data_IF_726201881911
#
_entry.id   IF_726201881911
#
_cell.length_a   1.000
_cell.length_b   1.000
_cell.length_c   1.000
_cell.angle_alpha   90.00
_cell.angle_beta   90.00
_cell.angle_gamma   90.00
#
_symmetry.space_group_name_H-M   'P 1'
#
loop_
_entity.id
_entity.type
_entity.pdbx_description
1 polymer ?
#
# COMPACT_ATOMS: atom_id res chain seq x y z
N UNK A 1 -5.56 -52.68 16.23
CA UNK A 1 -6.06 -51.07 17.44
C UNK A 1 -6.45 -50.02 15.42
N UNK A 2 -7.48 -50.10 15.54
CA UNK A 2 -8.47 -49.06 14.36
C UNK A 2 -7.59 -47.82 14.90
N UNK A 3 -6.64 -46.76 13.99
CA UNK A 3 -6.18 -45.74 14.79
C UNK A 3 -7.51 -44.93 14.30
N UNK A 4 -7.84 -44.20 14.93
CA UNK A 4 -9.52 -42.85 14.84
C UNK A 4 -8.93 -42.26 13.99
N UNK A 5 -10.15 -42.03 13.21
CA UNK A 5 -10.05 -41.14 12.14
C UNK A 5 -10.07 -39.71 12.28
N UNK A 6 -10.46 -39.26 13.30
CA UNK A 6 -10.40 -38.19 13.94
C UNK A 6 -9.21 -37.44 14.70
N UNK A 7 -7.87 -38.55 14.83
CA UNK A 7 -6.59 -38.20 15.11
C UNK A 7 -6.31 -37.62 14.05
N UNK A 8 -6.16 -38.49 13.09
CA UNK A 8 -6.00 -37.60 11.42
C UNK A 8 -6.39 -36.04 11.08
N UNK A 9 -7.49 -36.58 11.25
CA UNK A 9 -7.97 -34.91 10.89
C UNK A 9 -7.76 -33.90 12.25
N UNK A 10 -7.63 -33.86 13.04
CA UNK A 10 -7.25 -33.26 14.77
C UNK A 10 -5.12 -32.38 13.97
N UNK A 11 -4.45 -33.89 13.18
CA UNK A 11 -3.39 -33.12 13.16
C UNK A 11 -3.18 -32.58 12.19
N UNK A 12 -4.02 -32.52 10.99
CA UNK A 12 -4.40 -31.20 9.98
C UNK A 12 -4.54 -29.82 10.22
N UNK A 13 -5.54 -29.86 11.12
CA UNK A 13 -6.13 -28.93 11.94
C UNK A 13 -5.43 -28.26 12.51
N UNK A 14 -4.74 -28.31 13.28
CA UNK A 14 -3.88 -27.39 14.20
C UNK A 14 -2.90 -26.46 13.52
N UNK A 15 -1.76 -26.87 12.53
CA UNK A 15 -1.11 -26.56 11.82
C UNK A 15 -1.76 -25.25 10.84
N UNK A 16 -2.93 -25.84 10.68
CA UNK A 16 -3.88 -25.08 9.21
C UNK A 16 -4.14 -23.39 10.32
N UNK A 17 -4.82 -23.72 11.47
CA UNK A 17 -5.33 -22.80 12.07
C UNK A 17 -4.54 -22.29 12.65
N UNK A 18 -3.05 -22.50 13.33
CA UNK A 18 -1.76 -21.91 13.35
C UNK A 18 -1.12 -20.97 12.01
N UNK A 19 -1.40 -21.51 11.27
CA UNK A 19 -1.01 -21.24 9.84
C UNK A 19 -2.02 -19.22 9.43
N UNK A 20 -3.23 -19.45 9.58
CA UNK A 20 -4.13 -18.74 9.41
C UNK A 20 -4.19 -17.43 10.61
N UNK A 21 -3.95 -18.47 12.15
CA UNK A 21 -3.66 -17.23 12.92
C UNK A 21 -2.41 -16.21 13.10
N UNK A 22 -0.97 -17.12 12.12
CA UNK A 22 0.10 -16.21 12.17
C UNK A 22 -0.57 -15.10 10.96
N UNK A 23 -0.88 -15.56 10.07
CA UNK A 23 -0.90 -14.71 8.61
C UNK A 23 -1.95 -13.53 8.85
N UNK A 24 -3.29 -13.74 9.99
CA UNK A 24 -3.79 -12.67 10.33
C UNK A 24 -3.06 -11.62 11.07
N UNK A 25 -2.23 -12.26 11.94
CA UNK A 25 -1.49 -11.57 13.18
C UNK A 25 -0.29 -10.47 12.34
N UNK A 26 0.42 -11.42 11.21
CA UNK A 26 1.06 -10.58 10.06
C UNK A 26 0.65 -9.58 9.39
N UNK A 27 -1.16 -9.78 8.80
CA UNK A 27 -1.45 -8.59 8.52
C UNK A 27 -2.41 -7.54 9.36
N UNK A 28 -2.19 -8.11 10.47
CA UNK A 28 -2.32 -6.80 11.41
C UNK A 28 -1.60 -5.57 12.13
N UNK A 29 -0.14 -6.34 11.83
CA UNK A 29 1.06 -5.68 11.79
C UNK A 29 1.15 -4.81 10.88
N UNK A 30 0.42 -4.85 9.44
CA UNK A 30 0.90 -4.14 8.47
C UNK A 30 0.29 -2.49 8.66
N UNK A 31 -0.70 -2.26 9.79
CA UNK A 31 -1.04 -1.08 10.18
C UNK A 31 -2.58 -0.59 9.36
N UNK A 32 -2.49 0.84 8.81
CA UNK A 32 -4.06 1.00 8.43
C UNK A 32 -4.71 0.19 7.77
N UNK A 33 -3.01 -0.43 6.48
CA UNK A 33 -3.72 -0.85 5.03
C UNK A 33 -3.80 -2.41 5.67
N UNK A 34 -3.94 -3.01 6.82
CA UNK A 34 -3.81 -4.09 7.42
C UNK A 34 -6.01 -4.46 7.15
N UNK A 35 -6.56 -3.82 7.58
CA UNK A 35 -7.98 -3.74 7.67
C UNK A 35 -8.54 -3.92 6.12
N UNK A 36 -7.97 -3.77 5.12
CA UNK A 36 -8.63 -3.91 3.65
C UNK A 36 -7.58 -5.05 2.92
N UNK A 37 -6.65 -5.31 3.59
CA UNK A 37 -6.35 -6.95 3.41
C UNK A 37 -6.88 -7.93 4.20
N UNK A 38 -7.34 -7.94 5.31
CA UNK A 38 -8.32 -8.74 6.16
C UNK A 38 -9.43 -8.90 5.56
N UNK A 39 -9.86 -7.76 5.09
CA UNK A 39 -11.71 -7.98 4.31
C UNK A 39 -11.64 -8.76 3.01
N UNK A 40 -10.25 -8.17 2.39
CA UNK A 40 -10.18 -9.22 1.17
C UNK A 40 -9.80 -10.29 1.16
N UNK A 41 -8.94 -11.55 2.13
CA UNK A 41 -8.43 -12.37 2.62
C UNK A 41 -9.88 -13.59 3.72
N UNK A 42 -10.94 -12.35 4.06
CA UNK A 42 -11.62 -12.70 4.98
C UNK A 42 -13.13 -13.51 3.65
N UNK A 43 -13.08 -12.61 2.59
CA UNK A 43 -13.89 -13.09 1.50
C UNK A 43 -13.49 -14.35 0.33
N UNK A 44 -12.03 -14.22 0.16
CA UNK A 44 -11.64 -15.42 -0.01
C UNK A 44 -11.28 -16.97 0.62
N UNK A 45 -11.42 -16.51 2.17
CA UNK A 45 -11.55 -18.56 2.92
C UNK A 45 -13.03 -18.17 3.03
N UNK A 46 -14.18 -17.14 3.10
CA UNK A 46 -15.47 -17.54 3.36
C UNK A 46 -15.77 -18.24 1.82
N UNK A 47 -15.08 -17.62 0.69
CA UNK A 47 -16.15 -18.48 -0.81
C UNK A 47 -15.24 -19.75 -0.97
N UNK A 48 -13.55 -20.05 -0.73
CA UNK A 48 -13.38 -20.98 -1.10
C UNK A 48 -14.03 -22.32 0.13
N UNK A 49 -14.22 -21.64 1.58
CA UNK A 49 -14.91 -22.75 2.40
C UNK A 49 -16.35 -23.31 1.76
N UNK A 50 -16.76 -22.28 1.34
CA UNK A 50 -18.60 -22.36 0.53
C UNK A 50 -18.43 -23.61 -0.45
N UNK A 51 -17.17 -23.34 -1.72
CA UNK A 51 -17.19 -24.23 -2.69
C UNK A 51 -16.55 -25.29 -2.29
N UNK A 52 -15.77 -25.54 -1.17
CA UNK A 52 -15.17 -26.88 -0.58
C UNK A 52 -16.46 -28.04 -0.07
N UNK A 53 -17.59 -27.33 1.16
CA UNK A 53 -18.12 -27.58 0.95
C UNK A 53 -19.31 -28.41 0.53
N UNK A 54 -20.03 -26.99 -0.84
CA UNK A 54 -20.69 -27.42 -1.58
C UNK A 54 -19.87 -28.59 -2.64
N UNK A 55 -19.03 -28.66 -2.63
CA UNK A 55 -18.00 -29.91 -3.75
C UNK A 55 -18.59 -31.49 -2.87
N UNK A 56 -17.78 -31.03 -1.53
CA UNK A 56 -18.31 -32.18 -1.13
C UNK A 56 -19.31 -32.59 -0.56
N UNK A 57 -20.62 -31.97 -0.21
CA UNK A 57 -21.99 -32.44 -0.62
C UNK A 57 -22.58 -32.90 -1.84
N UNK A 58 -21.94 -32.47 -3.18
CA UNK A 58 -22.06 -33.08 -4.34
C UNK A 58 -21.37 -34.54 -4.79
N UNK A 59 -19.97 -34.82 -4.29
CA UNK A 59 -19.17 -35.70 -4.49
C UNK A 59 -19.94 -36.82 -3.03
N UNK A 60 -20.79 -36.56 -2.06
CA UNK A 60 -21.04 -37.52 -1.64
C UNK A 60 -22.48 -37.93 -2.21
N UNK A 61 -23.30 -36.86 -2.44
CA UNK A 61 -24.54 -37.72 -3.49
C UNK A 61 -24.03 -38.91 -4.73
N UNK A 62 -23.08 -38.37 -5.69
CA UNK A 62 -22.44 -38.90 -6.86
C UNK A 62 -22.31 -39.98 -6.68
N UNK A 63 -20.94 -40.11 -5.72
CA UNK A 63 -20.69 -41.54 -5.19
C UNK A 63 -21.56 -42.67 -4.90
N UNK A 64 -22.71 -42.85 -4.93
CA UNK A 64 -23.66 -43.85 -4.80
C UNK A 64 -23.86 -44.24 -6.27
N UNK A 65 -23.11 -43.73 -7.26
CA UNK A 65 -23.90 -44.56 -8.93
C UNK A 65 -22.65 -44.74 -9.92
N UNK A 66 -21.43 -44.12 -9.25
CA UNK A 66 -19.98 -44.48 -9.85
C UNK A 66 -18.81 -45.07 -9.56
N UNK A 67 -18.64 -46.34 -9.35
CA UNK A 67 -17.71 -47.07 -8.97
C UNK A 67 -17.26 -47.99 -10.59
N UNK A 68 -17.11 -47.08 -11.23
CA UNK A 68 -15.70 -47.77 -12.51
C UNK A 68 -14.64 -46.69 -12.48
N UNK A 69 -13.35 -47.52 -12.20
CA UNK A 69 -12.23 -46.99 -12.75
C UNK A 69 -11.39 -45.70 -12.70
N UNK A 70 -12.13 -45.16 -12.37
CA UNK A 70 -10.10 -44.00 -12.03
C UNK A 70 -9.91 -43.88 -10.62
N UNK A 71 -8.60 -43.69 -11.07
CA UNK A 71 -7.05 -43.83 -9.56
C UNK A 71 -7.77 -42.40 -9.27
N UNK A 72 -8.44 -42.59 -7.78
CA UNK A 72 -8.78 -41.49 -6.77
C UNK A 72 -7.89 -40.32 -6.76
N UNK A 73 -7.72 -39.42 -7.63
CA UNK A 73 -6.80 -38.06 -7.22
C UNK A 73 -6.99 -38.56 -5.24
N UNK A 74 -6.01 -37.86 -4.50
CA UNK A 74 -6.17 -37.99 -3.56
C UNK A 74 -6.96 -36.88 -3.17
N UNK A 75 -8.06 -37.05 -2.01
CA UNK A 75 -8.50 -35.47 -2.11
C UNK A 75 -7.61 -34.20 -1.47
N UNK A 76 -6.61 -34.44 -0.94
CA UNK A 76 -5.49 -33.69 -0.75
C UNK A 76 -4.88 -32.39 -1.56
N UNK A 77 -5.04 -33.40 -2.47
CA UNK A 77 -3.99 -33.11 -3.77
C UNK A 77 -5.14 -31.98 -4.62
N UNK A 78 -6.34 -32.27 -4.78
CA UNK A 78 -7.65 -30.98 -4.74
C UNK A 78 -7.65 -29.90 -4.53
N UNK A 79 -7.54 -29.96 -3.00
CA UNK A 79 -7.68 -28.89 -1.45
C UNK A 79 -6.41 -28.08 -1.98
N UNK A 80 -5.07 -28.74 -1.97
CA UNK A 80 -3.94 -28.06 -2.59
C UNK A 80 -3.84 -27.71 -4.03
N UNK A 81 -4.68 -27.36 -4.97
CA UNK A 81 -4.82 -27.58 -6.21
C UNK A 81 -5.50 -25.75 -6.08
N UNK A 82 -7.15 -26.28 -5.08
CA UNK A 82 -7.68 -25.09 -4.97
C UNK A 82 -7.18 -23.95 -3.92
N UNK A 83 -6.40 -24.29 -3.46
CA UNK A 83 -5.41 -23.15 -2.19
C UNK A 83 -4.28 -22.49 -3.40
N UNK A 84 -3.57 -23.22 -4.04
CA UNK A 84 -2.76 -22.59 -5.07
C UNK A 84 -3.55 -21.56 -6.22
N UNK A 85 -4.91 -22.05 -6.93
CA UNK A 85 -5.73 -21.38 -7.80
C UNK A 85 -6.23 -19.63 -6.74
N UNK A 86 -6.32 -19.91 -5.69
CA UNK A 86 -7.23 -19.03 -4.92
C UNK A 86 -6.17 -18.13 -4.73
N UNK A 87 -4.85 -18.55 -4.27
CA UNK A 87 -3.55 -17.50 -3.66
C UNK A 87 -3.06 -16.95 -4.79
N UNK A 88 -3.10 -17.43 -5.76
CA UNK A 88 -2.10 -16.73 -7.37
C UNK A 88 -3.46 -16.07 -7.46
N UNK A 89 -4.57 -16.35 -7.69
CA UNK A 89 -5.47 -15.23 -8.30
C UNK A 89 -5.71 -14.22 -7.15
N UNK A 90 -5.91 -14.17 -6.02
CA UNK A 90 -5.86 -13.19 -5.13
C UNK A 90 -4.79 -12.62 -5.22
N UNK A 91 -3.16 -12.63 -5.05
CA UNK A 91 -2.16 -12.31 -5.16
C UNK A 91 -2.66 -11.34 -6.83
N UNK A 92 -2.34 -12.01 -7.95
CA UNK A 92 -2.87 -11.17 -9.22
C UNK A 92 -3.18 -10.01 -9.11
N UNK A 93 -5.11 -10.52 -8.40
CA UNK A 93 -5.85 -8.98 -8.24
C UNK A 93 -5.21 -8.01 -8.10
N UNK A 94 -4.49 -8.40 -7.06
CA UNK A 94 -3.87 -7.40 -5.49
C UNK A 94 -2.91 -6.33 -6.50
N UNK A 95 -2.19 -7.42 -7.07
CA UNK A 95 -0.83 -6.69 -8.23
C UNK A 95 -1.48 -5.49 -8.98
N UNK A 96 -2.46 -6.45 -10.10
CA UNK A 96 -2.71 -5.48 -11.17
C UNK A 96 -4.22 -4.57 -11.02
N UNK A 97 -5.23 -5.14 -10.40
CA UNK A 97 -6.05 -4.35 -9.79
C UNK A 97 -6.29 -3.58 -9.05
N UNK A 98 -5.63 -3.48 -7.73
CA UNK A 98 -5.17 -2.56 -6.20
C UNK A 98 -3.95 -1.90 -7.07
N UNK A 99 -3.11 -2.24 -7.80
CA UNK A 99 -1.88 -1.48 -7.59
C UNK A 99 -1.16 -0.91 -6.57
N UNK A 100 -0.57 -1.64 -5.86
CA UNK A 100 -0.37 -0.83 -4.68
C UNK A 100 0.83 0.17 -4.62
N UNK A 101 0.24 1.33 -3.52
CA UNK A 101 1.27 1.97 -3.35
C UNK A 101 2.30 2.04 -3.19
N UNK A 102 3.27 2.86 -4.25
CA UNK A 102 4.63 2.87 -4.20
C UNK A 102 5.12 4.14 -3.91
N UNK A 103 6.17 3.24 -2.27
CA UNK A 103 6.76 4.61 -1.77
C UNK A 103 8.18 4.85 -2.54
N UNK A 104 8.22 6.65 -2.78
CA UNK A 104 9.05 6.97 -3.26
C UNK A 104 10.54 8.10 -2.63
N UNK A 105 9.61 8.15 -1.53
CA UNK A 105 10.86 8.91 -0.15
C UNK A 105 11.87 9.13 -0.92
N UNK A 106 12.90 7.82 -0.73
CA UNK A 106 14.18 7.42 -1.47
C UNK A 106 14.69 8.21 -2.59
N UNK A 107 13.69 8.27 -3.23
CA UNK A 107 14.02 8.53 -5.07
C UNK A 107 13.78 10.21 -5.24
N UNK A 108 13.10 11.24 -4.32
CA UNK A 108 12.89 12.53 -3.82
C UNK A 108 14.14 13.34 -3.52
N UNK A 109 14.83 13.84 -4.27
CA UNK A 109 15.84 15.30 -4.43
C UNK A 109 15.79 15.95 -4.41
N UNK A 110 15.12 16.72 -3.46
CA UNK A 110 14.89 18.12 -3.11
C UNK A 110 16.32 18.93 -3.58
N UNK A 111 15.85 19.49 -4.93
CA UNK A 111 17.00 20.80 -5.36
C UNK A 111 16.48 22.03 -4.79
N UNK A 112 17.71 22.76 -3.99
CA UNK A 112 17.91 24.03 -3.28
C UNK A 112 16.96 23.99 -1.62
N UNK A 113 16.80 22.71 -1.18
CA UNK A 113 16.38 22.41 -0.06
C UNK A 113 16.92 22.86 1.39
N UNK A 114 18.75 22.77 1.08
CA UNK A 114 19.15 23.02 2.21
C UNK A 114 19.33 24.92 2.58
N UNK A 115 19.53 25.46 3.63
CA UNK A 115 19.44 26.89 3.95
C UNK A 115 18.51 27.56 3.97
N UNK A 116 17.44 27.25 3.51
CA UNK A 116 16.42 28.32 2.95
C UNK A 116 16.21 29.30 3.68
N UNK A 117 15.76 30.45 2.87
CA UNK A 117 15.27 31.64 3.45
C UNK A 117 13.45 31.70 2.97
N UNK A 118 13.29 32.98 4.04
CA UNK A 118 12.10 33.39 3.35
C UNK A 118 11.96 33.63 1.61
N UNK A 119 11.09 33.40 1.24
CA UNK A 119 10.71 33.51 -0.40
C UNK A 119 11.27 32.40 -1.27
N UNK A 120 12.76 32.02 -0.73
CA UNK A 120 13.46 31.14 -1.37
C UNK A 120 12.54 29.35 -2.01
N UNK A 121 12.80 28.87 -2.85
CA UNK A 121 12.04 27.75 -3.92
C UNK A 121 13.14 26.69 -3.58
N UNK A 122 12.08 25.17 -3.13
CA UNK A 122 13.01 23.88 -3.29
C UNK A 122 12.25 23.43 -4.27
N UNK A 123 12.05 22.68 -5.49
CA UNK A 123 11.98 21.47 -5.83
C UNK A 123 12.36 20.07 -6.28
N UNK A 124 11.47 19.26 -6.69
CA UNK A 124 12.33 17.50 -6.82
C UNK A 124 10.99 17.12 -7.55
N UNK A 125 11.47 16.54 -8.86
CA UNK A 125 10.49 15.85 -9.63
C UNK A 125 10.46 14.73 -9.15
N UNK A 126 8.69 14.33 -9.42
CA UNK A 126 8.42 13.07 -9.28
C UNK A 126 8.72 12.07 -10.63
N UNK A 127 9.05 10.76 -9.93
CA UNK A 127 9.57 9.67 -10.40
C UNK A 127 8.52 9.26 -11.63
N UNK A 128 9.09 9.01 -12.53
CA UNK A 128 8.33 8.27 -13.74
C UNK A 128 7.88 9.55 -14.73
N UNK A 129 8.49 9.04 -15.71
CA UNK A 129 8.23 9.88 -17.14
C UNK A 129 7.02 8.84 -18.43
N UNK A 130 5.80 8.92 -18.02
CA UNK A 130 4.61 9.65 -17.17
C UNK A 130 4.67 9.29 -15.83
N UNK A 131 4.73 10.12 -14.96
CA UNK A 131 4.31 9.13 -13.47
C UNK A 131 3.97 7.94 -13.22
N UNK A 132 3.89 6.91 -12.59
CA UNK A 132 2.87 5.70 -12.71
C UNK A 132 1.68 5.96 -12.22
N UNK A 133 1.01 6.74 -11.65
CA UNK A 133 0.16 6.93 -10.83
C UNK A 133 -0.40 8.20 -10.91
N UNK A 134 -1.95 8.21 -10.63
CA UNK A 134 -2.31 9.46 -10.58
C UNK A 134 -2.09 10.35 -9.65
N UNK A 135 -1.67 10.11 -8.47
CA UNK A 135 -2.18 10.85 -7.30
C UNK A 135 -0.65 10.90 -6.22
N UNK A 136 -0.11 11.78 -5.94
CA UNK A 136 0.76 12.18 -5.27
C UNK A 136 0.79 12.39 -3.88
N UNK A 137 0.93 11.65 -2.73
CA UNK A 137 1.15 12.70 -1.14
C UNK A 137 2.36 12.17 -0.94
N UNK A 138 2.85 13.61 0.03
CA UNK A 138 4.05 13.72 0.68
C UNK A 138 3.44 14.61 2.15
N UNK A 139 4.51 14.24 2.77
CA UNK A 139 5.00 15.17 3.98
C UNK A 139 6.19 15.87 4.56
N UNK A 140 5.82 17.31 4.00
CA UNK A 140 7.05 17.88 4.41
C UNK A 140 7.53 18.26 5.72
N UNK A 141 9.00 18.07 6.15
CA UNK A 141 9.60 18.58 7.09
C UNK A 141 10.84 19.94 7.44
N UNK A 142 10.38 20.50 8.85
CA UNK A 142 11.41 21.73 8.21
C UNK A 142 12.33 21.28 9.52
N UNK A 143 13.79 21.46 9.41
CA UNK A 143 14.79 21.54 10.32
C UNK A 143 15.18 22.98 10.39
N UNK A 144 15.02 23.58 11.85
CA UNK A 144 15.83 24.93 12.14
C UNK A 144 17.04 24.39 12.48
N UNK A 145 18.29 25.00 11.72
CA UNK A 145 19.51 25.12 12.13
C UNK A 145 19.85 26.14 13.48
N UNK A 146 19.22 27.43 13.35
CA UNK A 146 19.53 28.37 14.16
C UNK A 146 18.42 28.21 15.25
N UNK A 147 19.31 28.27 16.60
CA UNK A 147 19.11 27.86 18.05
C UNK A 147 17.97 28.80 18.46
N UNK A 148 17.39 30.40 17.93
CA UNK A 148 16.79 30.83 17.95
C UNK A 148 15.54 30.96 17.72
N UNK A 149 14.58 30.98 17.82
CA UNK A 149 13.08 31.68 17.82
C UNK A 149 12.26 30.04 16.95
N UNK A 150 10.65 30.37 17.29
CA UNK A 150 10.46 29.11 16.27
C UNK A 150 10.23 29.60 15.38
N UNK A 151 10.51 29.50 14.43
CA UNK A 151 10.35 29.56 12.69
C UNK A 151 10.06 28.68 11.97
N UNK A 152 9.81 27.06 12.21
CA UNK A 152 9.01 25.61 11.71
C UNK A 152 7.76 25.82 11.98
N UNK A 153 7.26 26.44 13.40
CA UNK A 153 5.65 26.13 14.10
C UNK A 153 5.14 27.55 13.21
N UNK A 154 5.77 28.57 13.04
CA UNK A 154 4.85 29.79 12.04
C UNK A 154 5.15 29.52 10.52
N UNK A 155 6.23 28.75 9.80
CA UNK A 155 6.29 28.47 8.22
C UNK A 155 5.20 27.91 7.40
N UNK A 156 5.28 28.52 6.35
CA UNK A 156 4.07 28.60 5.70
C UNK A 156 4.57 27.75 3.93
N UNK A 157 4.34 26.81 3.87
CA UNK A 157 4.87 26.25 2.39
C UNK A 157 3.21 26.52 1.32
N UNK A 158 4.11 27.30 0.03
CA UNK A 158 3.50 26.89 -0.98
C UNK A 158 3.99 26.17 -1.96
N UNK A 159 2.74 24.98 -2.15
CA UNK A 159 3.30 23.89 -2.68
C UNK A 159 2.56 24.23 -4.33
N UNK A 160 3.00 23.99 -5.59
CA UNK A 160 3.01 24.18 -6.39
C UNK A 160 2.71 22.95 -7.50
N UNK A 161 2.11 22.26 -7.99
CA UNK A 161 2.67 21.04 -9.24
C UNK A 161 2.75 21.79 -10.33
N UNK A 162 3.93 20.99 -11.06
CA UNK A 162 4.11 21.70 -12.89
C UNK A 162 4.06 20.72 -13.48
N UNK A 163 3.45 20.48 -14.34
CA UNK A 163 2.65 19.11 -15.16
C UNK A 163 3.12 19.42 -16.64
N UNK A 164 4.07 18.92 -17.08
CA UNK A 164 4.87 19.56 -18.73
C UNK A 164 5.34 20.71 -18.37
N UNK A 165 6.04 21.56 -17.76
CA UNK A 165 5.89 22.82 -17.71
C UNK A 165 5.39 23.35 -17.47
N UNK A 166 4.20 23.18 -17.21
CA UNK A 166 3.13 24.47 -16.77
C UNK A 166 2.55 24.18 -15.15
N UNK A 167 2.48 25.27 -14.69
CA UNK A 167 2.25 25.81 -13.40
C UNK A 167 0.73 25.56 -13.24
N UNK A 168 0.26 24.49 -12.39
CA UNK A 168 -0.97 24.77 -11.30
C UNK A 168 -1.28 26.09 -10.63
N UNK A 169 -2.66 25.62 -10.17
CA UNK A 169 -3.01 26.95 -8.85
C UNK A 169 -1.87 26.64 -7.66
N UNK A 170 -1.40 27.01 -7.05
CA UNK A 170 -1.03 27.28 -5.98
C UNK A 170 -1.28 27.15 -5.04
N UNK A 171 -1.40 26.38 -4.08
CA UNK A 171 -1.92 26.14 -2.47
C UNK A 171 -1.07 26.37 -1.41
N UNK A 172 -1.88 27.41 -0.77
CA UNK A 172 -0.45 28.10 0.83
C UNK A 172 -1.07 26.81 2.11
N UNK A 173 0.00 26.43 2.49
CA UNK A 173 -0.34 25.51 3.91
C UNK A 173 0.55 25.71 4.50
N UNK A 174 -0.22 25.66 6.04
CA UNK A 174 0.97 26.51 7.30
C UNK A 174 1.50 24.44 7.52
N UNK A 175 2.77 25.05 8.03
CA UNK A 175 3.42 23.62 8.01
C UNK A 175 2.94 22.75 9.34
N UNK A 176 2.14 22.07 9.36
CA UNK A 176 1.53 21.06 10.29
C UNK A 176 1.58 19.64 10.27
N UNK A 177 2.77 19.33 9.71
CA UNK A 177 2.72 17.79 9.32
C UNK A 177 2.00 17.20 8.65
N UNK A 178 1.08 17.59 7.67
CA UNK A 178 -0.02 17.63 7.07
C UNK A 178 0.61 16.98 6.03
N UNK A 179 -0.48 15.68 5.15
CA UNK A 179 -0.13 15.04 4.14
C UNK A 179 -0.30 16.35 3.25
N UNK A 180 0.55 15.96 2.67
CA UNK A 180 -0.52 17.06 1.16
C UNK A 180 -0.56 16.21 -0.43
N UNK A 181 -1.51 16.65 -0.69
CA UNK A 181 -2.21 15.40 -1.99
C UNK A 181 -2.55 16.21 -2.68
N UNK A 182 -1.56 15.61 -3.97
CA UNK A 182 -1.25 16.48 -5.56
C UNK A 182 -2.05 15.50 -6.32
N UNK A 183 -3.21 15.52 -7.63
CA UNK A 183 -3.96 15.37 -8.55
C UNK A 183 -2.34 15.49 -9.88
N UNK A 184 -1.91 14.36 -9.84
CA UNK A 184 -0.86 14.24 -11.45
C UNK A 184 -1.94 13.84 -12.52
N UNK A 185 -3.05 13.65 -12.54
CA UNK A 185 -3.70 13.92 -13.68
C UNK A 185 -3.67 14.08 -14.82
N UNK A 186 -3.92 14.05 -16.11
CA UNK A 186 -3.12 14.67 -17.07
C UNK A 186 -2.06 15.26 -17.65
N UNK A 187 -0.58 14.35 -16.69
CA UNK A 187 0.66 14.47 -16.85
C UNK A 187 1.31 13.17 -17.65
N UNK A 188 1.68 14.06 -18.89
CA UNK A 188 2.57 13.20 -20.09
C UNK A 188 3.91 13.17 -20.18
N UNK A 189 4.55 13.63 -20.03
CA UNK A 189 5.92 13.62 -19.77
C UNK A 189 6.43 13.81 -18.39
N UNK A 190 6.05 14.83 -17.30
CA UNK A 190 6.73 15.22 -16.30
C UNK A 190 6.39 15.96 -15.20
N UNK A 191 6.08 15.82 -14.08
CA UNK A 191 5.69 16.42 -12.74
C UNK A 191 6.81 16.59 -12.22
N UNK A 192 6.74 17.68 -11.66
CA UNK A 192 7.54 18.38 -10.69
C UNK A 192 6.98 19.03 -9.45
N UNK A 193 7.27 18.67 -8.41
CA UNK A 193 6.57 19.77 -7.20
C UNK A 193 7.38 20.85 -6.62
N UNK A 194 6.77 22.37 -6.76
CA UNK A 194 7.75 23.19 -6.66
C UNK A 194 7.26 24.20 -5.27
N UNK A 195 7.89 24.14 -4.02
CA UNK A 195 7.95 24.10 -2.52
C UNK A 195 8.51 25.87 -2.55
N UNK A 196 7.67 26.98 -2.07
CA UNK A 196 7.94 28.12 -2.05
C UNK A 196 7.93 28.26 -0.30
N UNK A 197 9.15 28.57 0.47
CA UNK A 197 9.26 29.06 1.77
C UNK A 197 8.63 30.39 2.05
N UNK A 198 7.98 30.73 3.16
CA UNK A 198 7.20 31.76 3.72
C UNK A 198 7.48 31.59 5.35
N UNK A 199 8.27 32.63 5.93
CA UNK A 199 8.83 32.64 7.11
C UNK A 199 8.14 33.91 7.46
N UNK A 200 7.93 34.42 8.43
CA UNK A 200 7.83 35.34 9.57
C UNK A 200 9.01 36.60 10.14
N UNK A 201 9.97 35.80 10.09
CA UNK A 201 11.48 36.04 11.02
C UNK A 201 12.43 36.13 9.63
N UNK A 202 13.07 37.04 8.56
CA UNK A 202 13.82 36.74 7.97
C UNK A 202 15.01 36.23 8.10
N UNK A 203 15.53 35.97 9.35
CA UNK A 203 16.78 35.56 9.53
C UNK A 203 16.83 34.05 10.12
N UNK A 204 15.36 33.44 9.85
CA UNK A 204 15.60 31.92 9.39
C UNK A 204 15.89 31.52 8.69
N UNK A 205 16.46 31.03 9.19
CA UNK A 205 17.76 29.55 8.09
C UNK A 205 16.71 27.74 8.10
N UNK A 206 16.29 27.88 7.64
CA UNK A 206 15.76 26.33 7.98
C UNK A 206 16.03 25.22 6.55
N UNK A 207 16.29 23.94 6.44
CA UNK A 207 16.19 23.03 5.79
C UNK A 207 14.79 22.39 5.39
N UNK A 208 14.41 22.57 4.10
CA UNK A 208 13.14 21.35 3.55
C UNK A 208 13.90 20.04 3.48
N UNK A 209 12.91 19.17 4.11
CA UNK A 209 12.81 17.43 3.47
C UNK A 209 11.88 17.02 3.31
N UNK A 210 11.73 15.88 3.10
CA UNK A 210 10.64 15.16 2.74
C UNK A 210 10.38 13.62 3.59
N UNK A 211 9.81 13.58 4.58
CA UNK A 211 9.60 12.51 5.70
C UNK A 211 8.77 11.22 5.26
N UNK A 212 8.07 11.31 4.31
CA UNK A 212 7.09 10.85 3.56
C UNK A 212 7.05 10.99 1.90
N UNK A 213 7.10 10.16 1.22
CA UNK A 213 5.97 10.66 -0.46
C UNK A 213 5.71 9.37 -1.30
N UNK A 214 4.99 9.22 -1.47
CA UNK A 214 4.28 7.77 -1.60
C UNK A 214 3.51 8.26 -3.38
N UNK A 215 3.24 7.34 -4.25
CA UNK A 215 2.52 7.34 -5.76
C UNK A 215 1.51 6.36 -5.61
N UNK A 216 -0.07 6.87 -5.53
CA UNK A 216 -1.09 5.85 -5.32
C UNK A 216 -2.12 6.27 -6.56
N UNK A 217 -3.20 5.55 -6.57
CA UNK A 217 -4.14 5.62 -7.59
C UNK A 217 -5.28 5.92 -6.84
#
# INVERSE_FOLDING_TARGET
MKRPWWAIQLLWAVPLLLGVSCFVVWLLLLGNKGQGIADAVSVLVGTTSLVVTVFGLQHSTARKKAEKQRKPVPRWALAAIGAAIGAIGGAFFWFLVVKPDVPITDLVELSNAERMKDGEQASFAVPGRPPERRYLYFVPSLVNHEAVGDCVGSARLTVTLVRDGRKDPSFEERLSDREIRLDLDGTTREARVMVVLSVPDPTCVVDLGVTEAVLYN
#
